data_IF_598134914416
#
_entry.id   IF_598134914416
#
_cell.length_a   1.000
_cell.length_b   1.000
_cell.length_c   1.000
_cell.angle_alpha   90.00
_cell.angle_beta   90.00
_cell.angle_gamma   90.00
#
_symmetry.space_group_name_H-M   'P 1'
#
loop_
_entity.id
_entity.type
_entity.pdbx_description
1 polymer ?
#
# COMPACT_ATOMS: atom_id res chain seq x y z
N UNK A 1 -50.43 60.69 1.95
CA UNK A 1 -51.09 59.66 3.01
C UNK A 1 -51.62 58.59 1.96
N UNK A 2 -51.87 57.43 2.00
CA UNK A 2 -50.97 56.56 2.04
C UNK A 2 -50.79 56.01 0.74
N UNK A 3 -49.50 55.86 0.50
CA UNK A 3 -49.20 55.04 -0.75
C UNK A 3 -48.09 53.64 0.13
N UNK A 4 -48.64 53.41 0.59
CA UNK A 4 -47.93 52.22 1.68
C UNK A 4 -48.99 50.84 2.05
N UNK A 5 -50.20 51.05 0.83
CA UNK A 5 -50.81 49.40 1.03
C UNK A 5 -50.79 48.69 0.09
N UNK A 6 -50.41 49.24 -1.30
CA UNK A 6 -49.70 48.11 -2.38
C UNK A 6 -48.69 47.52 -2.42
N UNK A 7 -47.91 47.52 -1.99
CA UNK A 7 -46.52 47.10 -1.64
C UNK A 7 -46.26 45.57 -0.60
N UNK A 8 -47.87 45.65 -0.03
CA UNK A 8 -47.49 44.20 0.66
C UNK A 8 -48.77 43.27 -0.32
N UNK A 9 -49.10 43.54 -0.87
CA UNK A 9 -50.38 42.49 -1.70
C UNK A 9 -49.60 41.57 -3.01
N UNK A 10 -48.68 41.99 -3.59
CA UNK A 10 -48.20 41.44 -4.65
C UNK A 10 -46.55 40.44 -3.98
N UNK A 11 -46.64 40.89 -2.62
CA UNK A 11 -45.24 40.15 -2.21
C UNK A 11 -45.60 39.14 -1.29
N UNK A 12 -46.95 38.31 -1.57
CA UNK A 12 -47.49 37.66 -0.59
C UNK A 12 -47.83 36.16 -1.72
N UNK A 13 -47.73 36.11 -3.08
CA UNK A 13 -47.95 35.14 -4.00
C UNK A 13 -46.90 34.93 -5.25
N UNK A 14 -45.71 34.87 -4.88
CA UNK A 14 -44.48 34.33 -5.38
C UNK A 14 -43.17 33.72 -4.60
N UNK A 15 -43.97 33.01 -3.25
CA UNK A 15 -43.23 32.36 -2.57
C UNK A 15 -43.74 31.09 -2.03
N UNK A 16 -44.14 30.29 -2.71
CA UNK A 16 -44.88 29.20 -2.75
C UNK A 16 -44.46 28.40 -4.85
N UNK A 17 -43.04 28.34 -4.71
CA UNK A 17 -42.21 27.36 -5.74
C UNK A 17 -40.99 27.38 -5.76
N UNK A 18 -40.68 25.52 -5.26
CA UNK A 18 -38.99 25.64 -5.18
C UNK A 18 -38.69 25.45 -4.07
N UNK A 19 -39.38 24.87 -2.95
CA UNK A 19 -38.51 24.33 -2.12
C UNK A 19 -38.12 23.03 -2.94
N UNK A 20 -36.38 22.50 -2.41
CA UNK A 20 -36.54 20.99 -2.93
C UNK A 20 -36.83 20.32 -2.12
N UNK A 21 -37.53 19.12 -2.67
CA UNK A 21 -37.62 18.08 -2.24
C UNK A 21 -37.00 17.39 -1.75
N UNK A 22 -36.81 17.75 -0.41
CA UNK A 22 -35.78 16.96 0.88
C UNK A 22 -36.57 15.64 0.63
N UNK A 23 -36.20 14.79 -0.18
CA UNK A 23 -35.76 13.44 0.08
C UNK A 23 -35.32 13.24 1.26
N UNK A 24 -36.09 12.86 2.25
CA UNK A 24 -35.53 12.29 3.60
C UNK A 24 -35.03 10.83 3.08
N UNK A 25 -33.80 11.12 3.10
CA UNK A 25 -33.30 10.03 3.19
C UNK A 25 -33.13 9.14 4.16
N UNK A 26 -33.57 7.89 4.09
CA UNK A 26 -34.02 7.23 5.28
C UNK A 26 -32.79 7.34 6.38
N UNK A 27 -33.30 7.63 7.81
CA UNK A 27 -32.15 7.60 8.54
C UNK A 27 -31.13 6.67 8.67
N UNK A 28 -29.79 7.08 8.59
CA UNK A 28 -28.27 6.56 8.07
C UNK A 28 -28.62 5.95 9.26
N UNK A 29 -28.62 4.40 9.39
CA UNK A 29 -28.94 3.52 10.44
C UNK A 29 -27.48 4.06 11.87
N UNK A 30 -28.24 4.95 12.77
CA UNK A 30 -27.62 5.65 14.09
C UNK A 30 -26.64 4.51 14.89
N UNK A 31 -26.70 3.29 14.71
CA UNK A 31 -26.83 2.56 15.36
C UNK A 31 -26.09 1.13 14.58
N UNK A 32 -25.17 0.25 14.27
CA UNK A 32 -24.73 -0.94 13.75
C UNK A 32 -26.07 -1.71 13.77
N UNK A 33 -26.41 -2.93 13.74
CA UNK A 33 -27.44 -3.71 13.48
C UNK A 33 -27.55 -4.86 12.23
N UNK A 34 -28.44 -5.96 12.86
CA UNK A 34 -28.72 -7.05 11.27
C UNK A 34 -29.59 -6.22 10.48
N UNK A 35 -29.03 -6.94 9.07
CA UNK A 35 -29.56 -6.69 8.13
C UNK A 35 -30.57 -7.66 6.80
N UNK A 36 -31.45 -7.71 6.68
CA UNK A 36 -31.91 -8.85 5.82
C UNK A 36 -31.55 -8.46 4.16
N UNK A 37 -30.49 -8.90 3.57
CA UNK A 37 -30.69 -9.04 2.09
C UNK A 37 -31.88 -9.40 1.22
N UNK A 38 -32.05 -8.60 0.52
CA UNK A 38 -33.21 -7.95 -0.65
C UNK A 38 -32.70 -8.85 -1.74
N UNK A 39 -34.19 -9.13 -2.93
CA UNK A 39 -33.83 -9.99 -3.56
C UNK A 39 -32.81 -9.37 -4.85
N UNK A 40 -32.51 -7.67 -4.71
CA UNK A 40 -31.47 -6.75 -5.84
C UNK A 40 -30.25 -6.56 -4.90
N UNK A 41 -30.06 -6.78 -3.83
CA UNK A 41 -29.01 -5.84 -2.67
C UNK A 41 -27.54 -6.77 -3.41
N UNK A 42 -26.89 -5.72 -3.15
CA UNK A 42 -25.15 -5.91 -3.68
C UNK A 42 -24.81 -5.59 -2.03
N UNK A 43 -23.48 -5.81 -2.03
CA UNK A 43 -23.01 -5.50 -0.70
C UNK A 43 -22.74 -3.82 -1.01
N UNK A 44 -21.83 -4.20 -2.18
CA UNK A 44 -22.01 -2.85 -2.41
C UNK A 44 -22.63 -1.62 -2.90
N UNK A 45 -23.88 -1.83 -3.24
CA UNK A 45 -25.01 -0.81 -3.11
C UNK A 45 -26.14 -1.04 -1.32
N UNK A 46 -25.81 -1.81 -0.71
CA UNK A 46 -25.76 -1.77 0.16
C UNK A 46 -24.85 -0.61 1.23
N UNK A 47 -23.71 -0.43 1.04
CA UNK A 47 -22.67 0.43 1.07
C UNK A 47 -22.64 1.83 0.86
N UNK A 48 -22.97 1.91 -0.63
CA UNK A 48 -23.43 3.08 -1.20
C UNK A 48 -24.29 3.63 -0.46
N UNK A 49 -25.57 3.17 -0.11
CA UNK A 49 -26.83 3.60 0.80
C UNK A 49 -26.12 3.83 2.44
N UNK A 50 -25.65 3.26 2.65
CA UNK A 50 -25.34 3.07 3.96
C UNK A 50 -24.69 4.00 4.58
N UNK A 51 -23.02 4.19 4.30
CA UNK A 51 -22.20 4.52 3.96
C UNK A 51 -21.47 6.08 3.11
N UNK A 52 -22.64 5.71 1.63
CA UNK A 52 -22.16 6.79 0.60
C UNK A 52 -21.06 6.59 0.19
N UNK A 53 -20.01 5.39 0.18
CA UNK A 53 -18.70 4.45 -0.69
C UNK A 53 -19.38 3.14 -0.93
N UNK A 54 -19.40 2.73 -2.32
CA UNK A 54 -19.52 1.26 -2.28
C UNK A 54 -18.67 0.16 -2.18
N UNK A 55 -18.18 1.32 -1.62
CA UNK A 55 -16.53 0.31 -1.01
C UNK A 55 -16.18 0.02 0.24
N UNK A 56 -17.07 0.47 0.58
CA UNK A 56 -17.45 0.02 2.40
C UNK A 56 -17.65 -0.95 2.50
N UNK A 57 -18.11 -1.82 1.04
CA UNK A 57 -19.00 -3.14 1.21
C UNK A 57 -17.94 -4.30 1.89
N UNK A 58 -16.43 -3.98 1.72
CA UNK A 58 -15.35 -4.50 2.32
C UNK A 58 -15.56 -4.45 4.03
N UNK A 59 -16.62 -3.59 4.63
CA UNK A 59 -16.29 -3.36 6.01
C UNK A 59 -17.29 -4.21 6.32
N UNK A 60 -18.52 -4.46 6.10
CA UNK A 60 -19.50 -5.02 5.59
C UNK A 60 -18.97 -6.32 5.76
N UNK A 61 -18.29 -6.99 4.98
CA UNK A 61 -17.48 -8.33 5.42
C UNK A 61 -16.97 -8.55 6.15
N UNK A 62 -16.03 -7.64 6.46
CA UNK A 62 -15.13 -7.51 7.72
C UNK A 62 -16.35 -7.89 9.05
N UNK A 63 -16.72 -6.84 9.94
CA UNK A 63 -17.87 -6.87 10.62
C UNK A 63 -18.44 -7.89 10.52
N UNK A 64 -19.17 -8.11 9.67
CA UNK A 64 -20.34 -9.14 9.61
C UNK A 64 -19.77 -10.77 10.05
N UNK A 65 -18.18 -10.63 9.44
CA UNK A 65 -17.98 -12.26 9.68
C UNK A 65 -17.39 -12.42 10.88
N UNK A 66 -17.09 -11.41 11.35
CA UNK A 66 -17.12 -11.32 13.04
C UNK A 66 -17.63 -11.58 14.06
N UNK A 67 -18.90 -11.01 13.66
CA UNK A 67 -20.46 -11.14 14.22
C UNK A 67 -21.00 -12.58 13.94
N UNK A 68 -20.70 -13.27 12.67
CA UNK A 68 -21.03 -14.58 12.63
C UNK A 68 -20.74 -15.84 13.39
N UNK A 69 -19.69 -15.30 13.82
CA UNK A 69 -18.24 -16.31 14.41
C UNK A 69 -18.70 -16.23 15.69
N UNK A 70 -19.26 -15.21 16.16
CA UNK A 70 -20.02 -15.32 17.94
C UNK A 70 -21.43 -15.46 17.80
N UNK A 71 -22.11 -15.48 16.82
CA UNK A 71 -23.66 -15.25 16.54
C UNK A 71 -24.09 -16.21 15.61
N UNK A 72 -24.48 -17.52 15.48
CA UNK A 72 -24.77 -18.13 14.50
C UNK A 72 -26.20 -17.62 13.85
N UNK A 73 -26.92 -16.77 13.71
CA UNK A 73 -27.95 -15.60 13.58
C UNK A 73 -27.54 -14.99 12.23
N UNK A 74 -26.17 -14.70 12.29
CA UNK A 74 -25.73 -13.70 11.11
C UNK A 74 -25.16 -14.85 9.71
N UNK A 75 -25.93 -14.64 8.90
CA UNK A 75 -24.70 -15.82 7.39
C UNK A 75 -23.52 -15.25 7.41
N UNK A 76 -22.25 -16.48 7.15
CA UNK A 76 -21.11 -16.17 6.58
C UNK A 76 -21.06 -15.38 5.60
N UNK A 77 -20.13 -14.69 5.30
CA UNK A 77 -19.95 -14.03 4.07
C UNK A 77 -18.94 -14.40 3.03
N UNK A 78 -18.91 -15.79 2.74
CA UNK A 78 -17.23 -16.32 2.05
C UNK A 78 -16.93 -15.93 1.06
N UNK A 79 -17.70 -15.32 -0.04
CA UNK A 79 -17.97 -14.62 -1.20
C UNK A 79 -18.56 -13.49 -1.39
N UNK A 80 -18.06 -11.80 -1.08
CA UNK A 80 -18.66 -10.54 -1.26
C UNK A 80 -19.67 -10.34 -2.03
N UNK A 81 -19.68 -11.31 -3.46
CA UNK A 81 -20.19 -11.34 -4.61
C UNK A 81 -21.13 -11.97 -4.71
N UNK A 82 -21.64 -13.14 -3.35
CA UNK A 82 -22.72 -14.18 -3.41
C UNK A 82 -23.45 -13.91 -2.11
N UNK A 83 -24.65 -13.15 -1.92
CA UNK A 83 -25.57 -12.86 -0.75
C UNK A 83 -26.74 -13.44 -1.37
N UNK A 84 -27.36 -14.21 -0.63
CA UNK A 84 -28.53 -14.71 -0.94
C UNK A 84 -30.14 -13.56 -0.39
N UNK A 85 -31.11 -13.22 -1.35
CA UNK A 85 -31.64 -13.13 -0.08
C UNK A 85 -32.87 -13.38 0.40
N UNK A 86 -32.78 -12.89 1.61
CA UNK A 86 -33.35 -13.71 3.18
C UNK A 86 -32.03 -14.04 4.01
N UNK A 87 -30.71 -13.84 3.80
CA UNK A 87 -29.64 -13.88 4.51
C UNK A 87 -29.60 -12.52 5.22
N UNK A 88 -29.46 -12.73 6.70
CA UNK A 88 -29.53 -11.77 7.59
C UNK A 88 -27.50 -11.78 7.79
N UNK A 89 -27.66 -10.35 7.93
CA UNK A 89 -25.95 -10.00 8.11
C UNK A 89 -26.16 -8.51 8.79
N UNK A 90 -24.59 -8.77 9.52
CA UNK A 90 -24.26 -7.23 10.71
C UNK A 90 -23.72 -6.06 10.40
N UNK A 91 -24.47 -5.19 9.63
CA UNK A 91 -23.42 -3.83 9.17
C UNK A 91 -23.02 -3.05 10.26
N UNK A 92 -22.42 -2.64 9.94
CA UNK A 92 -21.63 -2.17 11.11
C UNK A 92 -22.30 -0.26 10.83
N UNK A 93 -21.84 0.22 12.38
CA UNK A 93 -22.12 1.95 12.60
C UNK A 93 -21.46 2.76 10.93
N UNK A 94 -21.98 3.60 10.60
CA UNK A 94 -20.90 4.09 9.75
C UNK A 94 -19.77 4.63 10.25
N UNK A 95 -19.56 5.05 11.87
CA UNK A 95 -18.31 5.22 12.28
C UNK A 95 -17.45 4.31 12.08
N UNK A 96 -17.60 2.79 12.79
CA UNK A 96 -16.68 1.52 12.58
C UNK A 96 -16.28 1.24 11.24
N UNK A 97 -17.75 1.71 10.17
CA UNK A 97 -17.18 1.43 8.63
C UNK A 97 -15.99 2.29 8.05
N UNK A 98 -16.19 3.76 8.67
CA UNK A 98 -15.66 4.60 8.30
C UNK A 98 -13.88 4.33 8.72
N UNK A 99 -14.05 3.82 10.21
CA UNK A 99 -13.13 3.48 11.17
C UNK A 99 -12.33 2.41 10.17
N UNK A 100 -13.16 1.33 9.47
CA UNK A 100 -12.33 0.62 8.64
C UNK A 100 -11.71 1.18 7.32
N UNK A 101 -12.36 1.47 7.17
CA UNK A 101 -11.62 2.26 5.76
C UNK A 101 -10.78 2.97 5.75
N UNK A 102 -10.63 3.87 6.84
CA UNK A 102 -9.62 4.49 6.81
C UNK A 102 -8.58 3.69 8.23
N UNK A 103 -8.89 2.06 8.07
CA UNK A 103 -8.06 1.89 9.03
C UNK A 103 -8.04 1.98 10.17
N UNK A 104 -8.60 2.56 11.42
CA UNK A 104 -8.86 2.49 12.56
C UNK A 104 -9.30 1.59 13.06
N UNK A 105 -9.10 0.27 12.96
CA UNK A 105 -10.39 -0.58 13.67
C UNK A 105 -9.95 -0.74 15.43
N UNK A 106 -10.47 0.33 16.10
CA UNK A 106 -10.73 0.39 17.81
C UNK A 106 -11.17 -1.01 18.22
N UNK A 107 -10.20 -1.53 18.85
CA UNK A 107 -10.31 -2.90 19.51
C UNK A 107 -10.50 -4.13 18.77
N UNK A 108 -10.60 -4.24 17.59
CA UNK A 108 -9.83 -5.35 16.43
C UNK A 108 -8.79 -5.87 17.18
N UNK A 109 -8.57 -7.20 17.78
CA UNK A 109 -7.46 -8.10 17.92
C UNK A 109 -6.70 -8.25 16.33
N UNK A 110 -5.51 -7.68 16.62
CA UNK A 110 -4.63 -8.09 14.81
C UNK A 110 -3.50 -9.42 15.28
N UNK A 111 -3.79 -10.25 14.24
CA UNK A 111 -3.11 -11.55 14.80
C UNK A 111 -1.87 -11.00 14.07
N UNK A 112 -0.50 -12.07 14.25
CA UNK A 112 0.91 -11.96 14.09
C UNK A 112 1.14 -13.85 13.67
N UNK A 113 2.44 -13.70 12.67
CA UNK A 113 2.50 -15.42 12.75
C UNK A 113 3.45 -15.60 13.40
N UNK A 114 3.87 -17.19 14.40
CA UNK A 114 3.74 -17.99 15.17
C UNK A 114 5.73 -17.17 15.68
N UNK A 115 6.14 -17.21 13.87
CA UNK A 115 7.48 -16.85 14.39
C UNK A 115 7.85 -15.37 14.89
N UNK A 116 6.84 -14.46 14.71
CA UNK A 116 7.18 -12.94 15.10
C UNK A 116 6.43 -12.60 16.02
N UNK A 117 5.45 -13.47 16.99
CA UNK A 117 4.89 -13.81 18.31
C UNK A 117 6.18 -14.08 19.39
N UNK A 118 7.18 -15.04 18.90
CA UNK A 118 8.08 -15.55 18.98
C UNK A 118 9.53 -14.50 19.86
N UNK A 119 9.09 -13.53 19.07
CA UNK A 119 10.23 -12.52 18.90
C UNK A 119 9.49 -11.28 19.95
N UNK A 120 8.21 -11.14 19.63
CA UNK A 120 7.27 -10.27 21.14
C UNK A 120 7.93 -10.92 22.56
N UNK A 121 8.07 -12.35 22.28
CA UNK A 121 7.92 -12.88 24.11
C UNK A 121 9.28 -12.58 24.16
N UNK A 122 10.20 -13.08 23.44
CA UNK A 122 11.67 -12.89 23.48
C UNK A 122 12.18 -11.34 23.50
N UNK A 123 11.06 -10.62 23.56
CA UNK A 123 11.66 -8.82 24.25
C UNK A 123 12.49 -8.49 22.68
N UNK A 124 12.15 -9.23 21.37
CA UNK A 124 13.32 -8.72 20.57
C UNK A 124 12.22 -8.09 19.42
N UNK A 125 11.13 -7.65 19.39
CA UNK A 125 9.92 -7.26 18.42
C UNK A 125 8.85 -6.62 19.04
N UNK A 126 8.51 -5.36 18.78
CA UNK A 126 7.48 -4.93 19.47
C UNK A 126 6.00 -5.86 19.16
N UNK A 127 4.92 -5.45 20.38
CA UNK A 127 3.51 -6.12 19.35
C UNK A 127 3.38 -5.65 18.29
N UNK A 128 2.20 -6.35 17.28
CA UNK A 128 1.79 -6.46 15.96
C UNK A 128 1.01 -4.67 15.79
N UNK A 129 0.25 -4.59 17.45
CA UNK A 129 -0.24 -3.24 17.56
C UNK A 129 0.85 -2.18 16.78
N UNK A 130 1.51 -2.18 17.24
CA UNK A 130 2.90 -1.00 17.57
C UNK A 130 3.38 -1.04 15.89
N UNK A 131 3.54 -2.12 15.24
CA UNK A 131 4.39 -2.43 14.32
C UNK A 131 3.67 -1.60 13.02
N UNK A 132 2.13 -2.33 12.78
CA UNK A 132 0.82 -1.65 11.61
C UNK A 132 0.98 -0.33 11.78
N UNK A 133 0.28 0.25 10.66
CA UNK A 133 0.60 1.96 10.74
C UNK A 133 -0.94 1.69 11.60
N UNK A 134 -1.88 3.01 11.92
CA UNK A 134 -3.16 3.69 12.12
C UNK A 134 -4.04 3.01 11.17
N UNK A 135 -3.73 2.72 9.85
CA UNK A 135 -4.64 2.17 8.62
C UNK A 135 -3.84 1.32 8.09
N UNK A 136 -4.53 0.12 8.67
CA UNK A 136 -3.47 -1.40 8.02
C UNK A 136 -4.02 -1.37 6.46
N UNK A 137 -3.55 -1.76 5.56
CA UNK A 137 -4.00 -2.37 4.31
C UNK A 137 -4.89 -3.13 4.30
N UNK A 138 -5.67 -3.35 4.21
CA UNK A 138 -6.45 -4.70 4.17
C UNK A 138 -6.21 -5.49 2.51
N UNK A 139 -5.88 -6.81 2.70
CA UNK A 139 -5.65 -7.23 1.08
C UNK A 139 -6.69 -8.28 1.34
N UNK A 140 -7.54 -8.20 0.30
CA UNK A 140 -8.81 -9.33 0.16
C UNK A 140 -7.98 -10.89 0.06
N UNK A 141 -8.70 -11.94 0.71
CA UNK A 141 -8.64 -13.49 0.43
C UNK A 141 -8.86 -13.64 -0.93
N UNK A 142 -8.04 -14.80 -1.80
CA UNK A 142 -8.58 -14.84 -3.13
C UNK A 142 -9.67 -16.40 -2.64
N UNK A 143 -9.17 -16.89 -2.05
CA UNK A 143 -9.78 -18.38 -1.66
C UNK A 143 -10.32 -18.44 -0.42
N UNK A 144 -9.65 -18.68 0.73
CA UNK A 144 -9.97 -18.25 1.91
C UNK A 144 -9.21 -17.48 3.33
N UNK A 145 -9.20 -17.47 4.44
CA UNK A 145 -7.84 -16.85 5.40
C UNK A 145 -7.11 -18.32 5.63
N UNK A 146 -5.79 -17.65 4.61
CA UNK A 146 -4.49 -18.29 5.18
C UNK A 146 -4.21 -18.77 6.60
N UNK A 147 -3.00 -19.96 6.36
CA UNK A 147 -2.54 -20.15 7.71
C UNK A 147 -1.09 -19.46 7.61
N UNK A 148 -0.54 -19.38 8.68
CA UNK A 148 0.93 -18.80 9.11
C UNK A 148 1.53 -20.12 8.51
N UNK A 149 2.89 -19.94 8.21
CA UNK A 149 4.15 -21.01 8.06
C UNK A 149 4.44 -20.85 6.44
N UNK A 150 5.61 -21.75 6.62
CA UNK A 150 6.11 -22.61 5.42
C UNK A 150 7.32 -21.29 4.82
N UNK A 151 8.25 -22.33 3.52
CA UNK A 151 8.57 -21.40 2.65
C UNK A 151 8.55 -21.78 1.09
N UNK A 152 7.77 -20.45 0.65
CA UNK A 152 7.72 -20.71 -0.94
C UNK A 152 8.91 -21.04 -1.60
N UNK A 153 8.96 -22.13 -2.32
CA UNK A 153 10.73 -22.50 -2.83
C UNK A 153 10.01 -22.29 -4.25
N UNK A 154 11.16 -21.38 -4.97
CA UNK A 154 11.00 -20.85 -6.42
C UNK A 154 12.65 -20.97 -7.04
N UNK A 155 12.88 -21.14 -8.60
CA UNK A 155 14.28 -21.22 -8.99
C UNK A 155 14.26 -19.88 -9.99
N UNK A 156 15.64 -19.47 -10.02
CA UNK A 156 15.91 -18.53 -11.14
C UNK A 156 17.24 -19.27 -12.07
N UNK A 157 17.49 -18.41 -12.66
CA UNK A 157 18.78 -18.27 -13.54
C UNK A 157 19.85 -17.21 -13.61
N UNK A 158 19.88 -17.01 -12.07
CA UNK A 158 21.24 -16.10 -11.47
C UNK A 158 20.51 -14.53 -11.79
N UNK A 159 21.41 -13.55 -11.34
CA UNK A 159 21.24 -12.15 -11.23
C UNK A 159 20.79 -11.86 -12.47
N UNK A 160 20.58 -12.16 -13.71
CA UNK A 160 19.58 -11.52 -15.08
C UNK A 160 18.37 -12.00 -14.72
N UNK A 161 18.28 -12.59 -14.01
CA UNK A 161 16.49 -13.33 -13.92
C UNK A 161 16.01 -12.66 -13.00
N UNK A 162 16.28 -10.49 -13.17
CA UNK A 162 15.53 -9.71 -11.88
C UNK A 162 14.07 -9.83 -12.24
N UNK A 163 13.41 -9.56 -12.94
CA UNK A 163 11.78 -9.88 -13.32
C UNK A 163 11.60 -10.39 -12.23
N UNK A 164 11.99 -11.97 -11.89
CA UNK A 164 11.47 -13.06 -11.19
C UNK A 164 11.36 -13.05 -9.63
N UNK A 165 12.04 -12.47 -9.36
CA UNK A 165 12.82 -11.99 -7.89
C UNK A 165 12.43 -11.15 -7.02
N UNK A 166 12.76 -9.74 -8.09
CA UNK A 166 11.95 -8.55 -7.70
C UNK A 166 10.29 -8.25 -7.45
N UNK A 167 9.87 -8.93 -8.21
CA UNK A 167 8.35 -9.40 -7.88
C UNK A 167 7.64 -9.36 -6.98
N UNK A 168 8.48 -10.50 -5.72
CA UNK A 168 8.26 -10.62 -4.68
C UNK A 168 8.83 -9.73 -3.79
N UNK A 169 9.79 -8.56 -3.97
CA UNK A 169 10.59 -8.01 -2.80
C UNK A 169 10.20 -6.32 -3.49
N UNK A 170 9.21 -6.27 -4.05
CA UNK A 170 8.91 -4.74 -4.27
C UNK A 170 7.90 -4.07 -3.73
N UNK A 171 7.90 -2.75 -3.66
CA UNK A 171 7.13 -2.05 -3.00
C UNK A 171 6.68 -0.63 -3.75
N UNK A 172 5.86 0.11 -3.62
CA UNK A 172 5.34 0.70 -4.21
C UNK A 172 4.17 2.14 -3.46
N UNK A 173 4.37 3.36 -3.36
CA UNK A 173 3.40 4.25 -3.05
C UNK A 173 1.85 3.61 -3.64
N UNK A 174 1.57 3.66 -4.19
CA UNK A 174 0.19 2.60 -5.26
C UNK A 174 0.62 2.01 -5.91
N UNK A 175 -0.31 1.08 -6.19
CA UNK A 175 -0.56 -0.20 -6.84
C UNK A 175 -1.34 -0.15 -8.19
N UNK A 176 -1.32 -1.32 -9.66
CA UNK A 176 -2.58 -1.56 -10.05
C UNK A 176 -2.88 -2.31 -9.22
N UNK A 177 -4.49 -2.62 -9.77
CA UNK A 177 -5.19 -3.75 -9.27
C UNK A 177 -5.08 -4.98 -9.85
N UNK A 178 -5.00 -6.04 -9.25
CA UNK A 178 -4.61 -7.33 -9.58
C UNK A 178 -4.99 -7.96 -11.01
N UNK A 179 -5.97 -6.94 -11.64
CA UNK A 179 -6.63 -6.95 -13.32
C UNK A 179 -6.15 -6.05 -13.95
N UNK A 180 -5.44 -4.87 -13.49
CA UNK A 180 -5.22 -4.01 -14.33
C UNK A 180 -6.04 -2.72 -14.91
N UNK A 181 -7.03 -2.83 -13.90
CA UNK A 181 -8.39 -2.23 -14.59
C UNK A 181 -8.58 -0.61 -13.76
N UNK A 182 -7.89 -0.62 -12.93
CA UNK A 182 -7.45 0.30 -11.78
C UNK A 182 -5.96 0.69 -10.98
N UNK A 183 -5.70 1.92 -10.63
CA UNK A 183 -5.13 1.82 -9.48
C UNK A 183 -5.74 1.86 -8.28
N UNK A 184 -4.69 1.12 -7.22
CA UNK A 184 -5.57 0.74 -6.02
C UNK A 184 -4.19 1.26 -5.06
N UNK A 185 -4.91 1.77 -3.89
CA UNK A 185 -4.00 2.38 -2.32
C UNK A 185 -3.06 1.15 -1.76
N UNK A 186 -2.19 2.02 -1.66
CA UNK A 186 -0.93 0.83 -0.70
C UNK A 186 -0.06 1.72 0.45
N UNK A 187 0.85 2.22 0.04
CA UNK A 187 1.26 3.27 1.54
C UNK A 187 0.66 4.42 1.34
N UNK A 188 0.21 4.74 0.11
CA UNK A 188 -0.22 5.94 -0.11
C UNK A 188 -1.87 4.98 0.19
N UNK A 189 -2.56 5.68 1.60
CA UNK A 189 -4.10 5.44 1.79
C UNK A 189 -4.98 6.32 0.61
N UNK A 190 -5.06 7.18 0.46
CA UNK A 190 -5.75 7.73 -0.39
C UNK A 190 -5.39 8.99 -1.32
N UNK A 191 -5.96 9.45 -2.44
CA UNK A 191 -5.05 10.89 -3.28
C UNK A 191 -6.56 11.45 -3.62
N UNK A 192 -6.00 12.82 -4.32
CA UNK A 192 -6.97 13.53 -4.56
C UNK A 192 -6.10 14.34 -5.48
N UNK A 193 -7.20 14.56 -6.78
CA UNK A 193 -6.38 16.05 -7.66
C UNK A 193 -6.94 17.24 -7.64
N UNK A 194 -6.71 18.04 -7.87
CA UNK A 194 -7.35 19.61 -8.37
C UNK A 194 -8.23 19.59 -9.71
N UNK A 195 -9.12 20.37 -9.91
CA UNK A 195 -10.14 20.39 -10.35
C UNK A 195 -9.29 20.15 -12.05
N UNK A 196 -8.64 20.96 -12.35
CA UNK A 196 -7.40 20.88 -13.98
C UNK A 196 -6.83 19.30 -13.92
N UNK A 197 -6.34 18.95 -12.79
CA UNK A 197 -5.55 17.41 -12.77
C UNK A 197 -4.34 17.85 -12.80
N UNK A 198 -3.48 19.29 -12.88
CA UNK A 198 -2.51 19.45 -12.58
C UNK A 198 -1.50 19.41 -11.29
N UNK A 199 -2.30 18.99 -9.93
CA UNK A 199 -1.62 18.91 -8.80
C UNK A 199 -2.75 17.43 -8.23
N UNK A 200 -1.83 16.66 -7.73
CA UNK A 200 -2.03 15.41 -7.24
C UNK A 200 -1.46 15.34 -5.63
N UNK A 201 -2.63 15.50 -5.14
CA UNK A 201 -2.17 15.32 -3.53
C UNK A 201 -1.90 13.90 -2.65
N UNK A 202 -1.75 13.37 -2.36
CA UNK A 202 -1.22 11.98 -1.89
C UNK A 202 -1.16 12.08 -0.41
N UNK A 203 -1.86 11.02 0.53
CA UNK A 203 -2.11 10.38 1.74
C UNK A 203 -1.30 9.31 2.13
N UNK A 204 -0.31 9.52 2.67
CA UNK A 204 0.63 7.86 3.32
C UNK A 204 -0.32 7.53 5.02
N UNK A 205 -0.41 6.65 4.69
CA UNK A 205 -0.58 5.80 5.86
C UNK A 205 0.14 6.11 7.29
N UNK A 206 -0.31 6.94 8.26
CA UNK A 206 -0.09 7.26 9.51
C UNK A 206 0.90 6.10 9.81
N UNK A 207 1.66 5.97 10.34
CA UNK A 207 2.57 4.81 11.58
C UNK A 207 3.14 3.86 10.66
N UNK A 208 3.44 3.77 9.11
CA UNK A 208 4.05 2.96 7.88
C UNK A 208 5.43 3.05 8.77
N UNK A 209 5.82 2.11 8.73
CA UNK A 209 7.20 1.45 9.39
C UNK A 209 8.20 0.86 7.92
N UNK A 210 9.44 1.15 7.86
CA UNK A 210 10.48 0.14 7.33
C UNK A 210 10.63 -1.23 8.14
N UNK A 211 11.52 -2.00 7.24
CA UNK A 211 11.90 -3.12 8.01
C UNK A 211 12.42 -3.36 9.53
N UNK A 212 12.89 -2.50 9.74
CA UNK A 212 13.87 -2.00 10.49
C UNK A 212 13.43 -1.26 11.51
N UNK A 213 12.13 -1.09 11.17
CA UNK A 213 11.17 0.05 12.12
C UNK A 213 11.29 1.23 12.15
N UNK A 214 11.90 1.94 11.85
CA UNK A 214 11.95 3.17 11.42
C UNK A 214 10.85 3.58 10.60
N UNK A 215 10.19 4.77 10.99
CA UNK A 215 8.92 5.71 10.48
C UNK A 215 9.38 5.88 8.98
N UNK A 216 8.30 5.79 8.57
CA UNK A 216 8.57 5.92 6.85
C UNK A 216 7.56 6.82 6.57
N UNK A 217 8.16 8.54 5.80
CA UNK A 217 7.43 9.18 6.02
C UNK A 217 7.06 9.93 4.93
N UNK A 218 6.93 11.46 4.27
CA UNK A 218 7.20 12.37 3.48
C UNK A 218 8.90 12.70 3.26
N UNK A 219 9.51 12.68 4.39
CA UNK A 219 10.75 12.42 4.66
C UNK A 219 11.59 11.68 3.39
N UNK A 220 11.04 10.54 3.02
CA UNK A 220 11.44 9.67 2.15
C UNK A 220 11.33 9.67 0.98
N UNK A 221 10.41 10.21 0.32
CA UNK A 221 9.62 10.77 -0.64
C UNK A 221 10.60 12.34 -0.81
N UNK A 222 10.68 13.07 -0.13
CA UNK A 222 11.29 14.05 -0.20
C UNK A 222 13.03 13.72 -0.28
N UNK A 223 13.31 13.01 0.07
CA UNK A 223 14.79 12.06 -0.01
C UNK A 223 14.69 11.56 -1.09
N UNK A 224 14.22 10.96 -1.83
CA UNK A 224 13.95 10.54 -2.81
C UNK A 224 13.90 11.61 -4.55
N UNK A 225 13.23 12.37 -4.10
CA UNK A 225 13.11 13.90 -4.73
C UNK A 225 14.55 14.88 -5.23
N UNK A 226 14.98 15.21 -3.43
CA UNK A 226 16.30 16.22 -4.11
C UNK A 226 17.13 15.66 -4.19
N UNK A 227 17.28 14.33 -3.41
CA UNK A 227 19.27 14.02 -3.42
C UNK A 227 19.57 12.33 -4.21
N UNK A 228 18.37 12.16 -5.00
CA UNK A 228 18.10 10.61 -5.95
C UNK A 228 17.72 11.09 -7.21
N UNK A 229 16.95 11.73 -7.61
CA UNK A 229 16.21 12.42 -8.62
C UNK A 229 17.16 13.53 -9.36
N UNK A 230 17.02 14.92 -8.57
CA UNK A 230 17.46 16.10 -9.06
C UNK A 230 19.25 15.75 -8.51
N UNK A 231 19.77 14.89 -8.14
CA UNK A 231 21.26 14.81 -8.09
C UNK A 231 21.68 14.42 -9.66
N UNK A 232 22.49 15.45 -9.99
CA UNK A 232 23.08 14.97 -11.54
C UNK A 232 24.32 13.49 -11.43
N UNK A 233 24.79 14.00 -10.08
CA UNK A 233 25.59 12.55 -10.20
C UNK A 233 24.96 11.15 -10.17
N UNK A 234 23.80 11.06 -9.48
CA UNK A 234 22.83 9.71 -9.51
C UNK A 234 22.19 9.86 -10.40
N UNK A 235 21.28 11.14 -11.15
CA UNK A 235 20.01 10.54 -12.26
C UNK A 235 20.78 11.80 -13.18
N UNK A 236 21.12 11.02 -14.41
CA UNK A 236 22.00 11.30 -15.72
C UNK A 236 20.81 12.26 -16.43
N UNK A 237 19.63 11.67 -16.52
CA UNK A 237 18.59 12.35 -17.17
C UNK A 237 17.00 12.35 -16.22
N UNK A 238 16.28 13.83 -15.89
CA UNK A 238 14.62 13.49 -15.49
C UNK A 238 13.78 12.31 -15.95
N UNK A 239 13.53 11.54 -15.95
CA UNK A 239 12.23 10.72 -16.52
C UNK A 239 11.38 10.84 -16.82
N UNK A 240 10.72 11.09 -18.07
CA UNK A 240 9.32 11.81 -18.79
C UNK A 240 8.46 11.75 -17.72
N UNK A 241 8.15 10.65 -16.90
CA UNK A 241 6.67 11.34 -15.76
C UNK A 241 7.26 12.27 -14.54
N UNK A 242 8.03 12.69 -14.55
CA UNK A 242 8.66 14.03 -13.81
C UNK A 242 8.89 15.21 -14.67
N UNK A 243 8.76 15.20 -15.90
CA UNK A 243 9.33 16.21 -17.10
C UNK A 243 7.86 17.20 -17.06
N UNK A 244 7.65 18.43 -16.79
CA UNK A 244 6.62 19.04 -17.50
C UNK A 244 7.42 19.62 -19.11
N UNK A 245 5.84 20.31 -19.54
CA UNK A 245 5.70 20.33 -21.01
C UNK A 245 6.95 21.31 -21.69
N UNK A 246 7.21 22.28 -20.89
CA UNK A 246 8.70 23.16 -20.96
C UNK A 246 10.02 22.80 -20.68
N UNK A 247 9.83 21.21 -20.09
CA UNK A 247 11.67 20.62 -19.84
C UNK A 247 11.56 20.55 -18.21
N UNK A 248 11.10 21.76 -17.44
CA UNK A 248 11.13 21.66 -16.41
C UNK A 248 10.96 20.65 -15.65
N UNK A 249 11.46 20.64 -14.03
CA UNK A 249 10.90 19.00 -13.69
C UNK A 249 9.76 19.57 -12.68
N UNK A 250 8.70 18.72 -12.94
CA UNK A 250 7.12 18.40 -11.49
C UNK A 250 7.92 18.77 -10.48
N UNK A 251 6.83 19.43 -9.51
CA UNK A 251 7.36 19.75 -8.38
C UNK A 251 6.97 19.08 -7.17
N UNK A 252 7.57 18.71 -6.20
CA UNK A 252 7.38 17.36 -5.00
C UNK A 252 6.89 18.79 -4.14
N UNK A 253 5.83 18.52 -3.09
CA UNK A 253 6.27 19.23 -1.37
C UNK A 253 5.14 18.23 -0.76
N UNK A 254 6.17 18.41 0.53
CA UNK A 254 5.35 17.84 1.73
C UNK A 254 5.29 18.75 2.49
N UNK A 255 3.90 18.70 2.71
CA UNK A 255 2.75 19.75 3.79
C UNK A 255 2.94 19.27 5.34
N UNK A 256 3.19 18.19 5.43
CA UNK A 256 3.86 16.92 6.70
C UNK A 256 4.18 15.99 6.41
N UNK A 257 4.16 15.52 7.86
CA UNK A 257 4.77 13.63 7.80
C UNK A 257 3.99 12.78 6.98
N UNK A 258 2.64 12.94 6.33
CA UNK A 258 2.13 12.03 5.58
C UNK A 258 1.23 12.45 4.43
N UNK A 259 1.47 13.86 4.55
CA UNK A 259 0.59 14.42 3.41
C UNK A 259 1.90 15.25 2.00
N UNK A 260 1.48 15.00 0.80
CA UNK A 260 2.53 14.88 -0.13
C UNK A 260 1.90 15.32 -1.55
N UNK A 261 2.56 16.16 -2.13
CA UNK A 261 1.41 16.89 -3.39
C UNK A 261 2.71 17.18 -4.64
N UNK A 262 2.78 16.65 -5.84
CA UNK A 262 3.23 16.77 -6.63
C UNK A 262 2.40 17.60 -7.71
N UNK A 263 3.22 18.86 -8.14
CA UNK A 263 2.81 19.58 -9.28
C UNK A 263 3.27 19.58 -10.28
N UNK A 264 2.29 19.67 -11.73
CA UNK A 264 3.05 19.70 -13.43
C UNK A 264 2.47 20.95 -13.49
N UNK A 265 2.74 21.62 -14.88
CA UNK A 265 2.73 22.98 -15.65
C UNK A 265 1.61 22.53 -16.37
N UNK A 266 1.07 20.99 -17.03
CA UNK A 266 -0.12 20.65 -17.77
C UNK A 266 -0.57 19.68 -16.36
N UNK A 267 -2.44 19.47 -16.67
CA UNK A 267 -2.85 18.91 -16.59
C UNK A 267 -2.17 16.96 -16.66
N UNK A 268 -2.02 16.17 -16.01
CA UNK A 268 -1.39 15.09 -15.73
C UNK A 268 -2.13 14.00 -15.48
N UNK A 269 -3.53 13.09 -16.16
CA UNK A 269 -3.79 12.73 -15.74
C UNK A 269 -3.47 11.17 -15.82
N UNK A 270 -2.41 10.73 -16.07
CA UNK A 270 -1.23 9.40 -15.96
C UNK A 270 -0.70 9.23 -15.23
N UNK A 271 -0.59 10.97 -14.17
CA UNK A 271 0.20 10.08 -13.01
C UNK A 271 0.30 9.07 -12.18
N UNK A 272 -1.25 8.14 -11.95
CA UNK A 272 -1.30 7.34 -10.61
C UNK A 272 -0.74 6.37 -11.40
N UNK A 273 -1.05 5.92 -12.64
CA UNK A 273 -0.70 4.88 -13.54
C UNK A 273 1.10 4.74 -13.66
N UNK A 274 1.64 5.88 -13.49
CA UNK A 274 3.09 6.10 -14.08
C UNK A 274 3.76 5.40 -12.56
N UNK A 275 3.17 6.33 -11.29
CA UNK A 275 3.32 6.09 -10.29
C UNK A 275 3.41 4.44 -9.62
N UNK A 276 2.30 4.26 -10.23
CA UNK A 276 2.17 2.36 -9.91
C UNK A 276 3.14 1.95 -10.45
N UNK A 277 3.84 1.99 -11.16
CA UNK A 277 5.13 1.40 -12.16
C UNK A 277 6.40 2.09 -11.54
N UNK A 278 6.56 2.41 -10.02
CA UNK A 278 7.26 3.09 -9.70
C UNK A 278 7.59 2.09 -8.40
N UNK A 279 8.06 1.22 -8.63
CA UNK A 279 7.91 -0.05 -7.65
C UNK A 279 9.20 -0.49 -6.82
N UNK A 280 9.97 0.64 -7.00
CA UNK A 280 11.41 0.26 -6.43
C UNK A 280 12.56 -0.61 -6.50
N UNK A 281 12.18 -1.83 -7.23
CA UNK A 281 12.20 -2.95 -7.57
C UNK A 281 12.82 -3.01 -8.72
N UNK A 282 12.94 -2.27 -9.87
CA UNK A 282 13.68 -2.47 -10.75
C UNK A 282 15.06 -2.18 -10.59
N UNK A 283 15.96 -2.75 -10.92
CA UNK A 283 17.59 -2.45 -10.85
C UNK A 283 18.19 -1.15 -10.65
N UNK A 284 17.24 0.21 -11.09
CA UNK A 284 17.49 1.31 -11.27
C UNK A 284 16.51 1.81 -9.89
N UNK A 285 18.19 2.77 -9.76
CA UNK A 285 17.74 4.28 -8.39
C UNK A 285 16.43 4.97 -8.96
N UNK A 286 16.41 5.34 -10.68
CA UNK A 286 15.55 5.73 -11.36
C UNK A 286 14.51 5.32 -11.15
N UNK A 287 14.26 4.16 -10.89
CA UNK A 287 12.94 3.70 -11.16
C UNK A 287 12.30 3.32 -9.53
N UNK A 288 12.53 4.59 -8.73
CA UNK A 288 11.75 4.59 -7.13
C UNK A 288 11.41 5.93 -7.34
N UNK A 289 10.18 6.15 -6.28
CA UNK A 289 9.64 7.11 -6.11
C UNK A 289 9.47 7.88 -4.59
N UNK A 290 10.84 6.53 -3.69
CA UNK A 290 10.72 7.04 -2.25
C UNK A 290 12.06 6.11 -1.90
N UNK A 291 12.50 6.46 -0.76
CA UNK A 291 13.72 5.62 -0.55
C UNK A 291 14.20 5.75 1.17
N UNK A 292 14.70 4.53 2.08
CA UNK A 292 14.86 5.03 3.30
C UNK A 292 15.88 5.99 3.92
N UNK A 293 15.44 7.26 3.75
CA UNK A 293 16.25 8.46 3.91
C UNK A 293 17.25 7.82 5.31
N UNK A 294 16.77 7.29 5.81
CA UNK A 294 17.51 7.06 7.74
C UNK A 294 19.03 6.42 7.04
N UNK A 295 18.47 5.39 6.11
CA UNK A 295 19.75 4.05 5.35
C UNK A 295 20.60 4.99 4.83
N UNK A 296 20.16 5.23 3.62
CA UNK A 296 20.53 5.72 2.08
C UNK A 296 21.73 7.05 2.42
N UNK A 297 21.29 8.26 3.67
CA UNK A 297 21.98 9.45 3.83
C UNK A 297 23.71 9.11 3.91
N UNK A 298 23.65 8.17 4.71
CA UNK A 298 24.94 7.38 5.09
C UNK A 298 25.99 7.70 3.80
N UNK A 299 25.18 6.93 3.11
CA UNK A 299 26.10 6.59 1.74
C UNK A 299 26.28 7.92 0.17
N UNK A 300 25.55 9.27 0.80
CA UNK A 300 25.13 9.79 0.28
C UNK A 300 26.22 11.33 0.01
N UNK A 301 27.32 11.85 -0.59
CA UNK A 301 28.05 12.90 -0.55
C UNK A 301 27.45 14.01 0.03
N UNK A 302 26.09 14.15 0.27
CA UNK A 302 25.81 15.43 0.71
C UNK A 302 25.80 15.29 2.18
N UNK A 303 25.48 13.75 3.14
CA UNK A 303 25.24 13.66 4.09
C UNK A 303 26.47 13.53 4.65
N UNK A 304 27.06 12.75 4.44
CA UNK A 304 28.31 11.55 5.01
C UNK A 304 29.49 12.30 4.89
N UNK A 305 30.53 11.75 6.03
CA UNK A 305 31.51 12.54 6.02
C UNK A 305 32.56 12.21 4.83
N UNK A 306 33.03 12.68 4.09
CA UNK A 306 33.81 12.84 2.89
C UNK A 306 35.38 11.20 3.20
N UNK A 307 35.69 11.50 4.41
CA UNK A 307 36.85 10.50 4.54
C UNK A 307 36.15 8.53 5.42
N UNK A 308 34.72 8.66 5.83
CA UNK A 308 34.05 7.73 6.38
C UNK A 308 33.21 7.01 5.06
N UNK A 309 32.62 8.07 3.59
CA UNK A 309 32.18 8.13 2.71
C UNK A 309 33.57 6.91 1.64
N UNK A 310 34.61 8.08 1.59
CA UNK A 310 35.66 7.21 0.71
C UNK A 310 35.61 6.10 1.42
N UNK A 311 36.21 5.49 2.55
CA UNK A 311 36.65 4.39 3.12
C UNK A 311 35.64 3.34 3.09
N UNK A 312 34.25 4.00 2.67
CA UNK A 312 33.47 2.75 2.55
C UNK A 312 33.24 2.29 0.93
N UNK A 313 33.61 3.10 0.17
CA UNK A 313 33.86 2.96 -1.30
C UNK A 313 35.21 2.23 -1.85
N UNK A 314 35.74 2.66 -1.24
CA UNK A 314 37.09 1.29 -0.88
C UNK A 314 36.89 0.14 -0.92
N UNK A 315 36.71 -0.16 0.21
CA UNK A 315 36.05 -1.31 1.10
C UNK A 315 34.77 -1.80 0.30
N UNK A 316 34.17 -1.15 -0.05
CA UNK A 316 33.36 -2.07 -1.47
C UNK A 316 34.05 -2.53 -2.84
N UNK A 317 35.30 -1.64 -2.78
CA UNK A 317 36.01 -2.10 -4.30
C UNK A 317 35.52 -1.11 -5.23
N UNK A 318 34.67 -0.11 -5.09
CA UNK A 318 33.99 0.85 -6.49
C UNK A 318 34.92 1.77 -6.39
N UNK A 319 34.92 2.28 -7.30
CA UNK A 319 36.13 4.03 -8.13
C UNK A 319 35.20 5.11 -7.41
N UNK A 320 33.47 4.99 -7.37
CA UNK A 320 32.60 6.12 -7.02
C UNK A 320 31.88 6.44 -5.85
N UNK A 321 31.22 7.14 -5.37
CA UNK A 321 30.67 6.70 -3.90
C UNK A 321 28.85 6.75 -4.76
N UNK A 322 28.70 7.05 -6.21
CA UNK A 322 27.49 6.72 -6.86
C UNK A 322 27.42 5.60 -7.35
N UNK A 323 28.30 4.60 -7.29
CA UNK A 323 28.43 2.67 -7.56
C UNK A 323 28.33 2.44 -6.07
N UNK A 324 29.08 3.14 -5.00
CA UNK A 324 28.68 2.59 -3.62
C UNK A 324 26.97 2.93 -3.35
N UNK A 325 26.75 3.98 -3.75
CA UNK A 325 25.40 4.61 -3.31
C UNK A 325 24.19 3.43 -4.25
N UNK A 326 24.30 3.23 -5.31
CA UNK A 326 23.71 2.57 -6.42
C UNK A 326 23.66 1.38 -6.26
N UNK A 327 24.39 0.08 -5.76
CA UNK A 327 24.51 -0.90 -4.89
C UNK A 327 23.94 -0.88 -3.79
N UNK A 328 24.34 0.05 -2.51
CA UNK A 328 23.41 -0.11 -1.12
C UNK A 328 21.95 0.12 -1.37
N UNK A 329 21.50 1.11 -2.99
CA UNK A 329 20.11 1.24 -2.80
C UNK A 329 19.50 0.19 -3.15
N UNK A 330 20.00 -1.08 -3.77
CA UNK A 330 19.07 -1.74 -4.18
C UNK A 330 19.02 -3.25 -3.64
N UNK A 331 17.55 -3.78 -3.31
CA UNK A 331 17.29 -5.25 -1.93
C UNK A 331 18.09 -6.02 -2.78
N UNK A 332 18.01 -6.49 -4.10
CA UNK A 332 18.66 -8.08 -4.48
C UNK A 332 20.17 -7.98 -4.17
N UNK A 333 20.85 -6.78 -4.34
CA UNK A 333 22.03 -6.65 -4.24
C UNK A 333 22.79 -6.05 -2.71
N UNK A 334 21.64 -5.86 -1.93
CA UNK A 334 22.21 -5.50 -0.59
C UNK A 334 20.99 -6.03 0.50
N UNK A 335 20.90 -6.57 1.33
CA UNK A 335 20.31 -7.89 2.21
C UNK A 335 19.97 -6.28 3.31
N UNK A 336 20.94 -5.27 3.41
CA UNK A 336 20.85 -4.60 4.48
C UNK A 336 19.90 -3.48 4.36
N UNK A 337 19.10 -3.41 2.92
CA UNK A 337 18.86 -1.96 2.81
C UNK A 337 17.39 -2.12 3.38
N UNK A 338 16.86 -1.77 4.69
CA UNK A 338 15.16 -1.45 4.94
C UNK A 338 14.17 -1.61 3.38
N UNK A 339 13.54 -2.27 3.97
CA UNK A 339 12.11 -2.32 3.06
C UNK A 339 10.64 -1.84 3.38
N UNK A 340 9.68 -1.92 2.73
CA UNK A 340 8.46 -2.27 2.85
C UNK A 340 7.52 -3.35 2.33
N UNK A 341 8.63 -4.25 1.61
CA UNK A 341 7.68 -5.53 1.34
C UNK A 341 7.79 -6.71 2.10
N UNK A 342 6.43 -7.07 1.71
CA UNK A 342 6.19 -8.73 2.58
C UNK A 342 7.40 -9.65 3.07
N UNK A 343 7.97 -9.35 2.22
CA UNK A 343 9.58 -10.04 2.32
C UNK A 343 10.34 -9.14 2.16
N UNK A 344 11.61 -9.51 2.78
CA UNK A 344 13.29 -8.61 3.66
C UNK A 344 14.38 -9.76 2.83
N UNK A 345 15.29 -9.71 2.76
CA UNK A 345 16.33 -10.74 2.14
C UNK A 345 16.99 -10.99 3.77
N UNK A 346 17.32 -11.81 3.96
CA UNK A 346 17.93 -12.60 5.37
C UNK A 346 19.41 -12.31 5.50
N UNK A 347 20.43 -11.84 4.68
CA UNK A 347 21.67 -11.45 4.74
C UNK A 347 21.79 -12.33 3.57
N UNK A 348 21.52 -13.11 2.41
CA UNK A 348 21.63 -13.79 1.36
C UNK A 348 21.05 -12.65 0.49
N UNK A 349 22.09 -12.83 -1.15
CA UNK A 349 21.76 -12.28 -1.89
C UNK A 349 21.38 -12.88 -2.95
N UNK A 350 21.23 -12.33 -4.44
CA UNK A 350 21.06 -13.37 -5.75
C UNK A 350 22.68 -13.64 -6.29
N UNK A 351 23.40 -13.12 -5.94
CA UNK A 351 24.81 -14.43 -5.86
C UNK A 351 25.07 -15.52 -5.41
N UNK A 352 24.50 -15.55 -4.13
CA UNK A 352 24.37 -16.97 -3.68
C UNK A 352 23.58 -17.72 -4.63
N UNK A 353 23.71 -19.15 -4.03
CA UNK A 353 23.17 -20.75 -4.25
C UNK A 353 21.64 -20.57 -3.97
N UNK A 354 21.61 -19.86 -2.72
CA UNK A 354 20.16 -19.23 -2.78
C UNK A 354 19.62 -18.15 -2.12
N UNK A 355 18.85 -17.66 -3.12
CA UNK A 355 18.69 -16.16 -2.45
C UNK A 355 17.42 -16.12 -1.51
N UNK A 356 16.82 -15.92 -0.32
CA UNK A 356 16.41 -16.08 0.65
C UNK A 356 16.03 -14.73 1.36
N UNK A 357 14.49 -14.65 0.99
CA UNK A 357 13.69 -13.39 1.66
C UNK A 357 13.01 -14.12 3.10
N UNK A 358 13.13 -13.29 3.80
CA UNK A 358 12.05 -13.36 4.98
C UNK A 358 11.22 -12.68 5.29
N UNK A 359 9.73 -12.97 5.75
CA UNK A 359 8.88 -12.29 6.42
C UNK A 359 9.40 -10.47 7.09
N UNK A 360 8.78 -9.61 6.39
CA UNK A 360 8.95 -8.17 7.02
C UNK A 360 7.94 -7.90 7.78
N UNK A 361 8.64 -7.96 9.79
CA UNK A 361 7.70 -8.13 10.43
C UNK A 361 6.97 -6.42 10.72
N UNK A 362 7.31 -5.54 9.66
CA UNK A 362 6.57 -4.01 9.49
C UNK A 362 5.64 -4.02 8.50
N UNK A 363 5.46 -5.19 7.33
CA UNK A 363 4.58 -5.38 6.45
C UNK A 363 3.16 -4.49 7.50
N UNK A 364 2.86 -3.53 6.03
CA UNK A 364 1.37 -2.71 6.75
C UNK A 364 -0.18 -3.61 6.09
N UNK A 365 0.17 -4.84 5.29
CA UNK A 365 -0.80 -5.40 5.10
C UNK A 365 -1.44 -6.43 6.33
N UNK A 366 -2.90 -6.57 6.27
CA UNK A 366 -3.52 -7.19 6.97
C UNK A 366 -4.39 -7.88 6.15
N UNK A 367 -4.50 -9.03 6.13
CA UNK A 367 -6.33 -9.82 6.05
C UNK A 367 -7.70 -9.54 6.84
N UNK A 368 -8.60 -9.47 5.83
CA UNK A 368 -9.94 -9.54 6.46
C UNK A 368 -10.94 -10.20 8.34
N UNK A 369 -9.25 -10.76 8.92
CA UNK A 369 -9.81 -11.54 9.98
C UNK A 369 -8.36 -10.50 10.73
N UNK A 370 -7.57 -9.62 10.15
CA UNK A 370 -6.80 -8.80 11.22
C UNK A 370 -5.58 -9.96 10.99
N UNK A 371 -5.16 -10.79 10.68
CA UNK A 371 -3.92 -11.30 10.50
C UNK A 371 -2.73 -10.87 9.57
N UNK A 372 -1.71 -10.06 10.17
CA UNK A 372 -0.86 -9.36 9.80
C UNK A 372 0.12 -10.67 8.69
N UNK A 373 0.12 -9.78 7.44
CA UNK A 373 0.71 -11.04 6.13
C UNK A 373 2.36 -10.24 6.24
N UNK A 374 3.18 -11.03 5.37
CA UNK A 374 2.23 -12.40 4.51
C UNK A 374 2.03 -13.79 5.86
N UNK A 375 1.81 -14.26 4.94
CA UNK A 375 1.06 -16.15 5.19
C UNK A 375 2.98 -17.05 5.43
N UNK A 376 3.01 -16.83 4.33
CA UNK A 376 4.36 -17.43 4.38
C UNK A 376 5.47 -17.01 4.76
N UNK A 377 6.22 -17.53 5.45
CA UNK A 377 7.48 -16.89 6.33
C UNK A 377 8.53 -17.01 5.37
N UNK A 378 8.96 -17.81 4.18
CA UNK A 378 9.52 -17.28 3.83
C UNK A 378 10.16 -17.55 2.08
N UNK A 379 10.23 -17.08 1.29
CA UNK A 379 10.61 -17.76 0.01
C UNK A 379 11.53 -17.64 -0.79
N UNK A 380 12.19 -18.68 -0.95
CA UNK A 380 13.18 -19.18 -1.30
C UNK A 380 13.63 -18.68 -3.25
N UNK A 381 14.86 -18.39 -3.55
CA UNK A 381 15.08 -19.05 -5.08
C UNK A 381 16.13 -19.76 -5.09
N UNK A 382 16.40 -21.15 -5.33
CA UNK A 382 17.66 -21.28 -5.55
C UNK A 382 17.86 -21.57 -7.22
N UNK A 383 19.74 -21.05 -7.49
CA UNK A 383 19.86 -20.77 -8.16
C UNK A 383 20.04 -22.64 -9.56
N UNK A 384 19.59 -22.37 -10.71
CA UNK A 384 19.80 -23.60 -11.68
C UNK A 384 19.82 -22.82 -12.64
N UNK A 385 21.51 -23.00 -13.47
CA UNK A 385 22.50 -23.40 -14.07
C UNK A 385 21.81 -23.24 -15.71
N UNK A 386 20.58 -23.97 -15.26
CA UNK A 386 20.01 -23.79 -16.74
C UNK A 386 18.74 -24.54 -16.54
N UNK A 387 17.83 -23.97 -18.04
CA UNK A 387 16.27 -24.39 -17.77
C UNK A 387 16.10 -25.75 -17.67
N UNK A 388 16.91 -26.62 -18.27
CA UNK A 388 16.30 -28.35 -18.17
C UNK A 388 16.49 -28.85 -16.94
N UNK A 389 17.58 -28.04 -15.75
CA UNK A 389 17.41 -28.64 -14.42
C UNK A 389 16.60 -27.84 -13.65
N UNK A 390 15.95 -26.87 -13.76
CA UNK A 390 14.87 -25.70 -13.54
C UNK A 390 13.49 -26.69 -13.19
N UNK A 391 13.52 -27.13 -14.70
CA UNK A 391 12.51 -27.71 -15.26
C UNK A 391 12.23 -29.01 -14.43
N UNK A 392 13.72 -29.77 -14.25
CA UNK A 392 13.23 -31.39 -14.07
C UNK A 392 13.28 -30.85 -12.31
N UNK A 393 13.77 -30.06 -11.70
CA UNK A 393 12.99 -29.50 -10.23
C UNK A 393 11.94 -29.74 -9.89
N UNK A 394 11.07 -28.52 -10.86
CA UNK A 394 10.00 -28.65 -10.77
C UNK A 394 9.06 -29.58 -11.11
N UNK A 395 9.15 -30.12 -11.67
CA UNK A 395 8.54 -31.72 -12.18
C UNK A 395 8.88 -32.14 -11.06
N UNK A 396 9.57 -32.60 -10.09
CA UNK A 396 9.86 -33.22 -8.70
C UNK A 396 9.33 -32.58 -7.35
N UNK A 397 8.91 -31.53 -8.19
CA UNK A 397 7.74 -30.64 -6.66
C UNK A 397 8.85 -30.19 -5.94
N UNK A 398 10.03 -29.87 -6.65
CA UNK A 398 10.86 -28.73 -5.64
C UNK A 398 10.69 -27.47 -5.84
N UNK A 399 9.66 -27.03 -6.72
CA UNK A 399 9.25 -25.88 -6.72
C UNK A 399 7.77 -26.00 -6.66
N UNK A 400 7.43 -24.78 -5.36
CA UNK A 400 6.14 -24.80 -5.21
C UNK A 400 4.87 -23.76 -5.85
N UNK A 401 5.58 -23.07 -6.21
CA UNK A 401 4.52 -21.94 -7.20
C UNK A 401 5.83 -20.80 -7.84
N UNK A 402 5.28 -20.62 -9.46
CA UNK A 402 6.51 -19.92 -10.56
C UNK A 402 6.08 -19.95 -11.64
N UNK A 403 5.74 -18.18 -11.57
CA UNK A 403 5.41 -17.65 -12.78
C UNK A 403 6.04 -16.46 -13.02
N UNK A 404 6.43 -15.78 -14.31
CA UNK A 404 7.24 -14.70 -14.62
C UNK A 404 6.24 -13.41 -14.50
#
# INVERSE_FOLDING_TARGET
MQRKFLHWVVMTLVLMALLPAITMAAPLLQTGGAYTIQAEDTLGKIADKEYGDPLAYTAIVYFNNQKAVEDETFNLIEDPNVVEPGWTIYLPTPEEANAYLIGNIEGGTFNEAPSLAAMVEAGDLPPVSERLPDNPLIIPVVEQIGQYGGTLRRGFLGPSDHNNYVRVAYDALVRNSPDGSEVIPHIVASWESNEDFSAWTLHLRPGTKWSDGEPLTTADIMFWYNDILLNEDLSASIPVWMQNSDGTVATVEAADETTVTWTYDKPNTAFLLELANKDGADLLISNMSFAPAHYLQQFHASYADETELQAAVDAAGFDTWVELFSQKALIPTNADRPTTAAWMPDGTTVADQVFRLTRNPYYIGVDPAGNQLPYIDNVEFTFFADKQTLNTAAAQGQIDMQGR
#
